data_IF_950148455655
#
_entry.id   IF_950148455655
#
_cell.length_a   1.000
_cell.length_b   1.000
_cell.length_c   1.000
_cell.angle_alpha   90.00
_cell.angle_beta   90.00
_cell.angle_gamma   90.00
#
_symmetry.space_group_name_H-M   'P 1'
#
loop_
_entity.id
_entity.type
_entity.pdbx_description
1 polymer ?
#
# COMPACT_ATOMS: atom_id res chain seq x y z
N UNK A 1 -15.55 -2.60 -2.85
CA UNK A 1 -15.85 -1.90 -1.88
C UNK A 1 -16.88 -1.45 -2.07
N UNK A 2 -17.04 0.38 -2.24
CA UNK A 2 -17.03 1.41 -2.28
C UNK A 2 -17.92 1.56 -3.80
N UNK A 3 -17.32 1.39 -5.27
CA UNK A 3 -17.77 1.79 -6.42
C UNK A 3 -19.49 1.33 -6.55
N UNK A 4 -20.25 2.51 -6.64
CA UNK A 4 -21.72 2.46 -6.93
C UNK A 4 -22.26 1.94 -5.46
N UNK A 5 -21.59 1.95 -4.37
CA UNK A 5 -22.37 2.22 -3.00
C UNK A 5 -21.82 2.73 -1.96
N UNK A 6 -21.11 3.73 -2.02
CA UNK A 6 -20.75 4.67 -0.84
C UNK A 6 -21.27 6.14 -1.71
N UNK A 7 -22.29 7.06 -0.67
CA UNK A 7 -22.75 8.18 -1.01
C UNK A 7 -22.12 9.18 -0.49
N UNK A 8 -22.59 10.10 -1.81
CA UNK A 8 -21.57 11.41 -1.24
C UNK A 8 -22.05 12.24 -0.40
N UNK A 9 -23.13 12.28 0.66
CA UNK A 9 -23.87 13.20 1.50
C UNK A 9 -24.09 12.44 2.56
N UNK A 10 -22.65 12.03 3.51
CA UNK A 10 -23.25 11.24 4.60
C UNK A 10 -21.57 11.36 5.14
N UNK A 11 -21.12 11.96 5.43
CA UNK A 11 -20.13 12.77 5.45
C UNK A 11 -18.92 11.76 5.97
N UNK A 12 -18.43 10.98 4.91
CA UNK A 12 -17.66 9.90 4.54
C UNK A 12 -16.93 10.64 3.58
N UNK A 13 -15.44 10.54 3.72
CA UNK A 13 -14.68 10.14 2.35
C UNK A 13 -13.61 9.19 2.50
N UNK A 14 -13.75 8.36 1.46
CA UNK A 14 -12.50 6.84 1.42
C UNK A 14 -11.79 7.21 0.05
N UNK A 15 -10.30 6.47 0.68
CA UNK A 15 -9.56 6.29 -1.12
C UNK A 15 -9.22 4.74 -0.73
N UNK A 16 -9.01 4.19 -1.92
CA UNK A 16 -8.58 2.64 -2.15
C UNK A 16 -7.38 2.46 -2.78
N UNK A 17 -6.96 1.85 -3.03
CA UNK A 17 -5.37 1.28 -3.18
C UNK A 17 -5.56 0.70 -5.02
N UNK A 18 -6.41 -0.16 -4.61
CA UNK A 18 -6.89 -0.45 -6.32
C UNK A 18 -8.18 -0.10 -6.64
N UNK A 19 -8.42 0.16 -8.31
CA UNK A 19 -9.92 -0.17 -8.54
C UNK A 19 -10.44 -1.36 -8.45
N UNK A 20 -11.49 -1.18 -8.86
CA UNK A 20 -12.65 -3.14 -8.60
C UNK A 20 -12.38 -4.19 -9.35
N UNK A 21 -11.22 -3.91 -10.13
CA UNK A 21 -10.80 -5.18 -11.30
C UNK A 21 -9.66 -5.50 -10.98
N UNK A 22 -9.26 -5.13 -10.34
CA UNK A 22 -7.30 -5.23 -10.32
C UNK A 22 -7.22 -5.72 -8.78
N UNK A 23 -5.68 -6.38 -8.52
CA UNK A 23 -4.93 -6.05 -7.23
C UNK A 23 -4.53 -5.26 -6.94
N UNK A 24 -3.95 -4.76 -5.40
CA UNK A 24 -3.17 -3.96 -5.16
C UNK A 24 -1.61 -5.13 -4.76
N UNK A 25 -0.93 -4.61 -4.73
CA UNK A 25 0.69 -5.02 -4.34
C UNK A 25 1.27 -4.94 -3.32
N UNK A 26 1.78 -5.96 -2.91
CA UNK A 26 3.24 -5.80 -1.90
C UNK A 26 4.27 -5.09 -2.26
N UNK A 27 5.27 -5.44 -1.41
CA UNK A 27 6.33 -4.58 -1.62
C UNK A 27 7.54 -4.37 -0.23
N UNK A 28 8.91 -4.22 -0.73
CA UNK A 28 9.87 -4.42 0.77
C UNK A 28 10.01 -6.35 1.13
N UNK A 29 10.35 -6.92 0.03
CA UNK A 29 10.99 -8.02 0.68
C UNK A 29 12.48 -7.80 1.46
N UNK A 30 11.94 -8.87 2.40
CA UNK A 30 12.94 -8.56 3.46
C UNK A 30 13.71 -10.35 3.26
N UNK A 31 14.73 -10.32 3.03
CA UNK A 31 15.48 -11.67 3.16
C UNK A 31 15.43 -12.57 4.27
N UNK A 32 15.52 -11.88 5.38
CA UNK A 32 16.54 -12.22 6.66
C UNK A 32 14.93 -13.09 6.91
N UNK A 33 13.74 -11.92 7.06
CA UNK A 33 12.41 -12.65 7.43
C UNK A 33 11.66 -13.64 6.42
N UNK A 34 12.03 -13.23 5.14
CA UNK A 34 11.48 -14.17 3.98
C UNK A 34 10.24 -13.85 3.82
N UNK A 35 9.81 -12.95 4.00
CA UNK A 35 8.28 -12.13 3.45
C UNK A 35 8.53 -10.65 3.14
N UNK A 36 7.57 -10.08 2.92
CA UNK A 36 7.07 -8.90 2.29
C UNK A 36 6.88 -8.09 3.32
N UNK A 37 7.57 -7.11 3.75
CA UNK A 37 7.21 -6.16 4.92
C UNK A 37 6.17 -4.86 4.63
N UNK A 38 5.45 -4.32 3.62
CA UNK A 38 4.43 -3.65 3.57
C UNK A 38 3.63 -3.82 2.05
N UNK A 39 2.59 -3.11 1.88
CA UNK A 39 1.66 -2.68 0.27
C UNK A 39 2.42 -0.86 -0.23
N UNK A 40 2.43 -1.71 -1.39
CA UNK A 40 2.89 -0.04 -2.00
C UNK A 40 2.05 0.81 -1.46
N UNK A 41 0.43 0.75 -1.82
CA UNK A 41 -0.35 1.97 -1.66
C UNK A 41 0.18 2.61 0.14
N UNK A 42 0.28 1.51 0.79
CA UNK A 42 0.04 1.79 2.23
C UNK A 42 1.28 2.34 2.69
N UNK A 43 2.25 1.98 2.16
CA UNK A 43 3.77 2.47 2.87
C UNK A 43 3.79 4.35 2.25
N UNK A 44 2.91 4.53 0.78
CA UNK A 44 3.52 5.44 -0.01
C UNK A 44 2.80 6.69 1.30
N UNK A 45 1.40 6.12 1.66
CA UNK A 45 0.81 7.40 2.61
C UNK A 45 1.41 7.27 3.51
N UNK A 46 1.68 6.25 4.59
CA UNK A 46 2.09 6.32 5.63
C UNK A 46 3.63 7.38 5.75
N UNK A 47 4.63 7.00 4.83
CA UNK A 47 5.87 7.66 4.58
C UNK A 47 5.82 8.81 4.27
N UNK A 48 4.73 9.52 3.67
CA UNK A 48 3.86 10.38 3.09
C UNK A 48 3.90 11.28 4.38
N UNK A 49 2.95 10.99 5.22
CA UNK A 49 2.55 11.40 6.83
C UNK A 49 3.70 11.78 7.63
N UNK A 50 4.59 10.36 7.98
CA UNK A 50 5.97 10.73 8.65
C UNK A 50 6.47 11.85 8.03
N UNK A 51 6.59 11.94 6.97
CA UNK A 51 7.48 13.16 6.04
C UNK A 51 7.26 14.33 6.30
N UNK A 52 6.05 14.87 5.92
CA UNK A 52 4.90 15.62 5.63
C UNK A 52 4.74 16.43 7.45
N UNK A 53 4.58 17.61 7.39
CA UNK A 53 3.93 19.02 8.08
C UNK A 53 2.53 18.42 7.48
N UNK A 54 1.67 17.83 8.50
CA UNK A 54 0.05 17.13 8.45
C UNK A 54 -0.94 18.51 8.63
N UNK A 55 -0.23 19.28 9.15
CA UNK A 55 -1.07 20.70 9.41
C UNK A 55 -1.19 21.89 8.19
N UNK A 56 -0.13 21.15 6.62
CA UNK A 56 0.23 21.80 5.69
C UNK A 56 -0.50 20.73 4.28
N UNK A 57 -0.22 19.85 4.69
CA UNK A 57 -1.04 18.92 3.70
C UNK A 57 -2.64 18.59 3.95
N UNK A 58 -3.54 18.65 3.23
CA UNK A 58 -4.87 18.45 2.75
C UNK A 58 -4.72 16.81 2.16
N UNK A 59 -5.93 16.12 2.46
CA UNK A 59 -6.79 15.43 1.90
C UNK A 59 -6.94 14.91 0.82
N UNK A 60 -6.68 15.69 -0.09
CA UNK A 60 -6.91 15.92 -1.95
C UNK A 60 -5.04 16.12 -2.06
N UNK A 61 -4.42 16.42 -1.08
CA UNK A 61 -2.92 16.51 -2.19
C UNK A 61 -1.99 15.29 -1.56
N UNK A 62 -2.47 14.59 -0.13
CA UNK A 62 -2.26 13.19 -0.32
C UNK A 62 -2.67 12.34 -0.97
N UNK A 63 -3.71 12.29 -1.30
CA UNK A 63 -4.52 11.55 -2.16
C UNK A 63 -3.72 11.39 -3.87
N UNK A 64 -3.42 12.54 -4.25
CA UNK A 64 -2.65 13.04 -5.58
C UNK A 64 -1.29 12.51 -5.36
N UNK A 65 -0.45 12.53 -4.42
CA UNK A 65 0.81 12.38 -3.75
C UNK A 65 0.50 10.78 -3.99
N UNK A 66 -0.60 10.19 -3.04
CA UNK A 66 -0.17 8.60 -3.29
C UNK A 66 -0.85 8.44 -4.48
N UNK A 67 -1.39 8.67 -4.89
CA UNK A 67 -2.01 8.31 -6.50
C UNK A 67 -0.91 8.29 -7.71
N UNK A 68 -0.09 9.38 -7.88
CA UNK A 68 1.38 9.46 -8.43
C UNK A 68 2.24 8.03 -8.30
N UNK A 69 2.44 7.91 -6.61
CA UNK A 69 3.27 7.61 -6.24
C UNK A 69 3.01 6.10 -6.62
N UNK A 70 1.61 5.41 -6.20
CA UNK A 70 1.30 4.00 -6.35
C UNK A 70 0.85 3.38 -7.86
N UNK A 71 2.13 3.42 -8.06
CA UNK A 71 2.38 3.08 -9.93
C UNK A 71 1.98 1.47 -10.16
N UNK A 72 1.67 1.09 -9.52
CA UNK A 72 1.61 -0.50 -9.71
C UNK A 72 -0.27 -0.77 -9.95
N UNK A 73 -1.07 0.09 -9.49
CA UNK A 73 -2.31 0.16 -9.12
C UNK A 73 -3.02 1.69 -9.60
N UNK A 74 -4.51 1.62 -9.56
CA UNK A 74 -5.34 2.98 -9.62
C UNK A 74 -5.83 3.03 -8.56
N UNK A 75 -4.98 3.81 -7.54
CA UNK A 75 -5.69 4.33 -6.66
C UNK A 75 -7.03 4.95 -6.59
N UNK A 76 -7.75 5.07 -5.85
CA UNK A 76 -9.16 5.68 -6.26
C UNK A 76 -9.58 6.57 -4.49
N UNK A 77 -10.69 7.63 -4.72
CA UNK A 77 -11.43 7.99 -4.26
C UNK A 77 -13.11 7.95 -4.21
N UNK A 78 -14.09 8.07 -3.40
CA UNK A 78 -14.74 8.06 -2.94
C UNK A 78 -15.40 8.45 -2.36
N UNK A 79 -17.02 9.14 -1.65
CA UNK A 79 -17.83 9.82 -0.70
C UNK A 79 -17.87 11.14 -1.38
N UNK A 80 -17.69 11.27 0.03
CA UNK A 80 -18.10 12.97 -0.10
C UNK A 80 -16.84 13.73 -0.08
N UNK A 81 -16.91 14.51 -0.90
CA UNK A 81 -15.77 16.11 -1.92
C UNK A 81 -15.42 16.96 -0.74
N UNK A 82 -16.07 17.59 -0.32
CA UNK A 82 -16.10 18.41 0.65
C UNK A 82 -15.26 18.77 1.16
N UNK A 83 -14.92 17.51 1.89
CA UNK A 83 -13.60 16.64 2.89
C UNK A 83 -12.41 16.39 2.58
N UNK A 84 -12.08 16.93 0.98
CA UNK A 84 -10.67 16.76 0.32
C UNK A 84 -9.82 17.75 0.75
N UNK A 85 -10.40 19.10 1.23
CA UNK A 85 -9.54 20.62 1.77
C UNK A 85 -9.30 20.63 2.67
N UNK A 86 -10.10 19.23 4.00
CA UNK A 86 -9.41 19.47 5.12
C UNK A 86 -7.45 19.16 5.08
N UNK A 87 -7.20 19.79 6.30
CA UNK A 87 -6.07 19.31 6.55
C UNK A 87 -5.86 18.09 7.32
N UNK A 88 -5.07 16.80 6.92
CA UNK A 88 -4.60 15.77 7.45
C UNK A 88 -4.51 15.67 8.95
N UNK A 89 -3.72 16.96 9.32
CA UNK A 89 -4.02 16.79 11.31
C UNK A 89 -5.22 16.77 11.69
N UNK A 90 -6.70 16.91 10.96
CA UNK A 90 -8.04 17.10 11.85
C UNK A 90 -8.01 15.18 11.84
N UNK A 91 -7.60 14.31 10.86
CA UNK A 91 -8.08 12.90 10.87
C UNK A 91 -6.62 11.87 11.32
N UNK A 92 -5.23 12.71 11.06
CA UNK A 92 -4.18 11.85 11.62
C UNK A 92 -2.66 12.02 12.49
N UNK A 93 -3.57 14.08 13.22
CA UNK A 93 -2.73 14.24 14.14
C UNK A 93 -3.15 14.30 15.28
N UNK A 94 -3.44 15.37 15.94
CA UNK A 94 -3.88 15.22 17.56
C UNK A 94 -4.85 16.95 17.07
N UNK A 95 -4.95 17.28 16.35
CA UNK A 95 -5.66 18.89 15.85
C UNK A 95 -5.24 20.05 16.40
N UNK A 96 -3.80 19.58 17.20
CA UNK A 96 -3.34 20.81 17.62
C UNK A 96 -2.32 21.30 17.52
N UNK A 97 -2.09 21.49 15.87
CA UNK A 97 -1.27 21.64 14.78
C UNK A 97 0.27 21.94 15.23
N UNK A 98 0.83 20.68 15.76
CA UNK A 98 2.18 20.38 15.64
C UNK A 98 3.25 20.45 14.10
N UNK A 99 3.97 21.52 14.38
CA UNK A 99 4.54 21.96 13.30
C UNK A 99 5.76 21.38 12.75
N UNK A 100 6.11 19.85 13.01
CA UNK A 100 7.35 19.25 12.00
C UNK A 100 7.32 18.55 11.13
N UNK A 101 7.69 18.55 9.82
CA UNK A 101 8.03 18.23 8.68
C UNK A 101 8.26 18.96 7.24
N UNK A 102 8.83 18.67 6.42
CA UNK A 102 8.41 18.77 5.05
C UNK A 102 7.65 19.75 4.45
N UNK A 103 7.02 20.97 3.54
CA UNK A 103 6.05 20.86 2.80
C UNK A 103 5.84 20.13 1.74
N UNK A 104 4.53 19.66 1.73
CA UNK A 104 4.00 18.81 0.72
C UNK A 104 4.48 18.72 -0.97
N UNK A 105 5.12 20.16 -0.78
CA UNK A 105 5.95 20.17 -2.37
C UNK A 105 7.23 19.81 -2.38
N UNK A 106 8.08 19.59 -1.27
CA UNK A 106 9.27 19.02 -1.35
C UNK A 106 9.21 17.29 -1.01
N UNK A 107 8.04 16.76 -0.38
CA UNK A 107 8.32 15.38 -0.53
C UNK A 107 8.39 14.66 -1.81
N UNK A 108 8.95 13.84 -1.76
CA UNK A 108 9.57 12.53 -2.39
C UNK A 108 9.59 11.65 -2.03
N UNK A 109 8.57 10.37 -2.44
CA UNK A 109 8.46 9.14 -2.06
C UNK A 109 9.60 8.50 -2.67
N UNK A 110 10.58 7.17 -1.89
CA UNK A 110 11.24 6.38 -2.07
C UNK A 110 10.73 5.55 -3.08
N UNK A 111 11.51 4.57 -4.42
CA UNK A 111 10.89 3.89 -4.88
C UNK A 111 11.13 2.86 -5.02
N UNK A 112 9.76 1.88 -5.38
CA UNK A 112 9.67 0.78 -5.06
C UNK A 112 10.05 -0.45 -5.98
N UNK A 113 11.12 -1.18 -6.18
CA UNK A 113 11.47 -2.08 -7.21
C UNK A 113 11.35 -3.50 -6.81
N UNK A 114 10.45 -4.29 -6.09
CA UNK A 114 10.28 -5.05 -6.04
C UNK A 114 8.95 -5.76 -5.16
N UNK A 115 8.07 -4.68 -6.06
CA UNK A 115 6.66 -4.60 -5.70
C UNK A 115 5.90 -5.75 -6.66
N UNK A 116 5.06 -6.83 -6.17
CA UNK A 116 4.31 -7.48 -6.57
C UNK A 116 2.84 -7.79 -6.26
N UNK A 117 1.90 -8.69 -7.35
CA UNK A 117 0.55 -8.56 -6.81
C UNK A 117 0.67 -9.40 -5.66
N UNK A 118 -0.65 -8.73 -4.86
CA UNK A 118 -0.94 -9.65 -3.56
C UNK A 118 -1.08 -10.82 -3.73
N UNK A 119 -1.82 -11.00 -4.20
CA UNK A 119 -2.64 -12.73 -4.96
C UNK A 119 -1.16 -14.05 -5.34
N UNK A 120 -0.02 -13.14 -5.62
CA UNK A 120 1.24 -13.81 -5.90
C UNK A 120 2.51 -14.03 -4.88
N UNK A 121 1.85 -13.14 -3.52
CA UNK A 121 2.57 -13.05 -2.51
C UNK A 121 3.61 -14.15 -1.94
N UNK A 122 2.50 -15.40 -1.89
CA UNK A 122 2.95 -16.62 -0.77
C UNK A 122 3.57 -17.41 -2.46
N UNK A 123 3.13 -17.43 -3.61
CA UNK A 123 4.12 -17.84 -4.15
C UNK A 123 5.54 -17.78 -4.63
N UNK A 124 5.62 -16.42 -4.33
CA UNK A 124 7.07 -15.81 -4.64
C UNK A 124 8.39 -15.64 -3.21
N UNK A 125 7.06 -16.11 -2.09
CA UNK A 125 8.06 -15.70 -1.25
C UNK A 125 8.35 -17.83 -0.95
N UNK A 126 7.62 -18.41 -1.70
CA UNK A 126 8.31 -19.99 -1.82
C UNK A 126 9.30 -20.32 -2.82
N UNK A 127 9.16 -19.56 -4.17
CA UNK A 127 10.34 -19.30 -4.98
C UNK A 127 11.31 -18.87 -4.50
N UNK A 128 11.16 -17.28 -3.30
CA UNK A 128 13.04 -17.06 -2.91
C UNK A 128 13.45 -17.82 -1.89
N UNK A 129 12.43 -18.82 -0.93
CA UNK A 129 12.86 -19.76 0.06
C UNK A 129 13.57 -21.12 -0.74
N UNK A 130 13.21 -21.57 -1.43
CA UNK A 130 13.86 -22.55 -3.05
C UNK A 130 14.70 -22.25 -3.12
N UNK A 131 14.83 -21.09 -4.12
CA UNK A 131 16.07 -20.77 -4.31
C UNK A 131 17.23 -20.00 -3.15
N UNK A 132 17.35 -19.98 -2.06
CA UNK A 132 18.45 -19.36 -1.17
C UNK A 132 18.52 -20.63 -0.62
N UNK A 133 17.67 -21.68 0.01
CA UNK A 133 17.80 -22.97 0.45
C UNK A 133 18.78 -23.66 -0.06
N UNK A 134 19.91 -24.16 0.70
CA UNK A 134 20.81 -24.98 0.51
C UNK A 134 21.02 -26.66 0.71
N UNK A 135 19.71 -27.08 1.16
CA UNK A 135 19.33 -28.45 1.86
C UNK A 135 18.33 -28.82 0.93
N UNK A 136 18.92 -30.04 0.82
CA UNK A 136 17.76 -30.88 -0.51
C UNK A 136 16.64 -31.45 0.15
N UNK A 137 16.50 -31.83 1.61
CA UNK A 137 15.08 -31.63 2.25
C UNK A 137 14.62 -30.62 2.16
N UNK A 138 14.53 -29.35 2.99
CA UNK A 138 14.22 -28.52 2.53
C UNK A 138 13.53 -28.03 1.45
N UNK A 139 14.37 -27.86 0.04
CA UNK A 139 13.86 -27.82 -1.30
C UNK A 139 13.06 -28.80 -1.70
N UNK A 140 12.78 -29.25 -1.28
CA UNK A 140 11.73 -31.03 -1.68
C UNK A 140 10.48 -30.62 -0.72
N UNK A 141 10.60 -30.04 0.65
CA UNK A 141 8.88 -29.35 0.94
C UNK A 141 8.67 -28.24 0.65
N UNK A 142 9.37 -27.60 0.19
CA UNK A 142 9.02 -26.50 -0.53
C UNK A 142 8.56 -26.61 -1.63
N UNK A 143 8.94 -27.49 -2.44
CA UNK A 143 8.45 -27.94 -3.47
C UNK A 143 7.37 -28.65 -3.39
N UNK A 144 6.90 -29.18 -2.47
CA UNK A 144 5.65 -29.61 -2.13
C UNK A 144 4.47 -29.17 -1.51
N UNK A 145 4.63 -27.68 -0.68
CA UNK A 145 3.99 -26.11 -0.64
C UNK A 145 3.64 -25.91 -2.07
N UNK A 146 4.40 -25.32 -2.86
CA UNK A 146 4.09 -25.20 -4.03
C UNK A 146 3.29 -25.91 -4.89
N UNK A 147 3.23 -27.17 -5.38
CA UNK A 147 2.37 -28.21 -5.64
C UNK A 147 1.41 -28.03 -4.79
N UNK A 148 0.97 -28.00 -3.20
CA UNK A 148 -0.20 -27.95 -2.85
C UNK A 148 -0.63 -26.52 -3.12
N UNK A 149 -0.36 -25.47 -2.82
CA UNK A 149 -0.86 -24.05 -3.51
C UNK A 149 -1.16 -24.35 -4.87
N UNK A 150 -0.68 -24.43 -5.76
CA UNK A 150 -1.33 -24.44 -6.94
C UNK A 150 -2.74 -24.98 -7.49
N UNK A 151 -2.71 -26.24 -6.55
CA UNK A 151 -4.00 -26.79 -6.90
C UNK A 151 -5.13 -26.00 -6.06
N UNK A 152 -4.86 -25.21 -4.98
CA UNK A 152 -5.94 -24.16 -4.38
C UNK A 152 -6.40 -23.17 -5.96
N UNK A 153 -5.66 -22.83 -6.74
CA UNK A 153 -6.02 -22.32 -7.75
C UNK A 153 -6.71 -23.15 -9.19
N UNK A 154 -6.85 -24.33 -9.16
CA UNK A 154 -7.57 -24.97 -10.09
C UNK A 154 -9.12 -25.41 -10.13
#
# INVERSE_FOLDING_TARGET
>A
MFYKKLKNNIDIYATTAANPDESSYACYYDKKRQTYLGDVYSVKWMENSDAVDLTKETLMKQFQIVKEETNTSHVMQYGDMDYVNNDLDEFQGDGMGSVSGKSPEEYRGEQITDAIPSPDVELNILHHRLKDSASLAERREIAREIEELLKEYE
#
